data_IF_682318744312
#
_entry.id   IF_682318744312
#
_cell.length_a   1.000
_cell.length_b   1.000
_cell.length_c   1.000
_cell.angle_alpha   90.00
_cell.angle_beta   90.00
_cell.angle_gamma   90.00
#
_symmetry.space_group_name_H-M   'P 1'
#
loop_
_entity.id
_entity.type
_entity.pdbx_description
1 polymer ?
#
# COMPACT_ATOMS: atom_id res chain seq x y z
N UNK A 1 -12.46 -56.75 -7.53
CA UNK A 1 -12.82 -56.30 -6.18
C UNK A 1 -11.60 -54.95 -5.97
N UNK A 2 -11.46 -53.85 -7.05
CA UNK A 2 -10.45 -52.93 -6.56
C UNK A 2 -10.16 -52.05 -6.19
N UNK A 3 -11.94 -51.26 -7.05
CA UNK A 3 -12.15 -49.82 -6.64
C UNK A 3 -12.43 -49.33 -5.14
N UNK A 4 -12.45 -50.21 -4.26
CA UNK A 4 -12.95 -49.90 -3.01
C UNK A 4 -11.51 -49.17 -2.28
N UNK A 5 -10.44 -50.09 -2.62
CA UNK A 5 -9.50 -49.70 -2.01
C UNK A 5 -8.52 -47.90 -2.62
N UNK A 6 -8.52 -48.15 -4.06
CA UNK A 6 -8.29 -46.59 -4.04
C UNK A 6 -8.85 -45.61 -3.56
N UNK A 7 -10.27 -45.74 -3.42
CA UNK A 7 -10.96 -44.91 -2.99
C UNK A 7 -10.54 -44.29 -0.95
N UNK A 8 -10.46 -45.32 -0.69
CA UNK A 8 -10.07 -45.72 0.99
C UNK A 8 -8.36 -44.72 0.79
N UNK A 9 -7.65 -44.99 0.23
CA UNK A 9 -6.09 -44.29 0.35
C UNK A 9 -6.09 -42.84 -0.63
N UNK A 10 -6.89 -42.64 -1.37
CA UNK A 10 -7.15 -41.02 -1.22
C UNK A 10 -7.95 -40.42 -0.29
N UNK A 11 -8.97 -40.61 0.45
CA UNK A 11 -9.57 -40.24 1.48
C UNK A 11 -8.70 -39.79 3.07
N UNK A 12 -7.78 -40.89 2.79
CA UNK A 12 -6.57 -41.16 4.00
C UNK A 12 -5.47 -40.09 3.20
N UNK A 13 -5.17 -39.88 2.91
CA UNK A 13 -4.48 -38.62 1.92
C UNK A 13 -4.83 -37.49 1.99
N UNK A 14 -5.92 -37.26 1.75
CA UNK A 14 -6.92 -35.63 1.47
C UNK A 14 -6.58 -35.57 3.49
N UNK A 15 -7.07 -36.35 4.67
CA UNK A 15 -6.97 -36.46 5.19
C UNK A 15 -6.16 -35.95 6.06
N UNK A 16 -4.82 -36.58 5.84
CA UNK A 16 -3.90 -36.29 6.38
C UNK A 16 -2.81 -35.14 5.43
N UNK A 17 -3.09 -34.43 4.67
CA UNK A 17 -2.95 -33.27 4.39
C UNK A 17 -3.49 -32.07 5.09
N UNK A 18 -5.52 -32.31 5.69
CA UNK A 18 -5.80 -31.43 6.08
C UNK A 18 -5.39 -31.06 8.00
N UNK A 19 -4.92 -32.53 8.56
CA UNK A 19 -3.97 -32.59 9.55
C UNK A 19 -2.90 -31.62 9.68
N UNK A 20 -2.13 -31.96 8.44
CA UNK A 20 -1.09 -31.48 8.51
C UNK A 20 -1.16 -29.57 8.93
N UNK A 21 -2.44 -28.88 7.24
CA UNK A 21 -2.53 -27.72 7.28
C UNK A 21 -2.90 -27.38 8.75
N UNK A 22 -4.09 -28.18 9.41
CA UNK A 22 -4.12 -27.53 11.06
C UNK A 22 -3.21 -27.35 12.01
N UNK A 23 -2.46 -28.25 11.85
CA UNK A 23 -1.22 -28.48 12.88
C UNK A 23 -0.08 -27.16 12.43
N UNK A 24 -0.04 -26.51 11.37
CA UNK A 24 1.10 -25.81 10.85
C UNK A 24 0.11 -24.19 11.27
N UNK A 25 -1.06 -24.49 11.38
CA UNK A 25 -1.82 -23.61 11.77
C UNK A 25 -1.67 -22.97 13.21
N UNK A 26 -1.85 -23.55 13.82
CA UNK A 26 -1.88 -23.92 15.37
C UNK A 26 -0.87 -23.75 15.91
N UNK A 27 0.63 -23.83 15.11
CA UNK A 27 2.00 -23.87 15.02
C UNK A 27 2.11 -22.51 15.01
N UNK A 28 1.66 -22.12 14.45
CA UNK A 28 1.51 -20.29 13.74
C UNK A 28 1.02 -19.65 15.05
N UNK A 29 -0.02 -20.29 15.22
CA UNK A 29 -0.92 -19.64 16.40
C UNK A 29 0.15 -19.14 18.03
N UNK A 30 0.24 -20.46 18.15
CA UNK A 30 1.48 -20.72 19.28
C UNK A 30 2.75 -19.82 19.40
N UNK A 31 2.96 -19.48 18.00
CA UNK A 31 4.11 -18.71 17.80
C UNK A 31 3.76 -17.11 17.72
N UNK A 32 2.88 -16.83 17.47
CA UNK A 32 2.51 -15.48 16.83
C UNK A 32 0.99 -14.94 18.31
N UNK A 33 0.92 -15.60 19.03
CA UNK A 33 -0.21 -15.19 19.97
C UNK A 33 -0.22 -14.76 21.07
N UNK A 34 1.08 -13.76 20.90
CA UNK A 34 1.57 -12.82 21.89
C UNK A 34 2.13 -11.04 21.15
N UNK A 35 2.12 -10.97 19.67
CA UNK A 35 1.80 -10.09 19.26
C UNK A 35 1.04 -9.36 18.23
N UNK A 36 -0.23 -8.85 18.77
CA UNK A 36 -1.14 -7.97 17.61
C UNK A 36 -0.46 -6.61 18.03
N UNK A 37 -0.43 -5.43 17.51
CA UNK A 37 0.08 -4.05 17.58
C UNK A 37 -1.23 -3.93 18.10
N UNK A 38 -2.24 -3.89 19.38
CA UNK A 38 -2.81 -3.06 20.15
C UNK A 38 -2.47 -2.03 20.64
N UNK A 39 -1.80 -0.77 19.56
CA UNK A 39 -2.09 0.50 20.46
C UNK A 39 -2.14 1.15 22.34
N UNK A 40 -1.50 1.20 23.00
CA UNK A 40 -1.41 1.88 24.30
C UNK A 40 -0.18 1.87 24.67
N UNK A 41 0.40 3.01 25.19
CA UNK A 41 1.83 3.85 26.01
C UNK A 41 1.07 3.74 27.22
N UNK A 42 1.91 3.99 28.34
CA UNK A 42 3.78 4.46 28.41
C UNK A 42 4.28 3.61 29.90
N UNK A 43 5.57 3.49 29.55
CA UNK A 43 6.55 3.83 30.99
C UNK A 43 7.80 3.56 30.72
N UNK A 44 8.86 5.14 30.60
CA UNK A 44 9.97 5.04 31.03
C UNK A 44 11.14 4.14 31.45
N UNK A 45 12.28 4.51 30.37
CA UNK A 45 13.43 5.20 31.10
C UNK A 45 14.44 5.29 30.50
N UNK A 46 14.94 5.81 29.42
CA UNK A 46 16.62 6.78 29.18
C UNK A 46 17.75 5.77 28.83
N UNK A 47 18.72 6.13 27.86
CA UNK A 47 19.02 7.37 27.52
C UNK A 47 18.91 8.11 25.95
N UNK A 48 19.14 9.21 25.97
CA UNK A 48 18.58 9.73 24.56
C UNK A 48 19.30 9.35 23.16
N UNK A 49 18.24 8.75 22.61
CA UNK A 49 18.56 8.64 21.20
C UNK A 49 17.52 9.54 20.33
N UNK A 50 17.91 10.37 19.85
CA UNK A 50 16.72 11.24 19.61
C UNK A 50 16.08 10.74 18.14
N UNK A 51 15.13 9.79 18.56
CA UNK A 51 13.76 9.26 18.21
C UNK A 51 13.31 10.23 17.27
N UNK A 52 13.99 9.88 15.85
CA UNK A 52 13.52 10.77 14.73
C UNK A 52 11.48 10.03 15.04
N UNK A 53 10.99 11.14 15.19
CA UNK A 53 9.65 10.51 15.01
C UNK A 53 9.35 10.38 13.79
N UNK A 54 8.34 9.09 13.57
CA UNK A 54 8.10 8.60 12.33
C UNK A 54 7.09 9.64 11.75
N UNK A 55 7.88 9.66 10.29
CA UNK A 55 7.31 11.32 9.34
C UNK A 55 5.31 10.94 9.24
N UNK A 56 5.01 11.66 9.65
CA UNK A 56 3.27 11.60 9.47
C UNK A 56 3.20 11.59 8.01
N UNK A 57 2.44 10.56 7.51
CA UNK A 57 1.87 10.11 6.36
C UNK A 57 0.85 10.72 6.02
N UNK A 58 0.23 11.31 5.35
CA UNK A 58 -0.88 12.16 4.87
C UNK A 58 -1.55 11.62 3.61
N UNK A 59 -2.53 11.00 3.81
CA UNK A 59 -3.35 9.94 2.26
C UNK A 59 -4.12 11.28 2.05
N UNK A 60 -3.69 11.61 0.91
CA UNK A 60 -5.40 11.97 0.08
C UNK A 60 -5.48 11.79 -1.16
N UNK A 61 -6.80 11.89 -1.69
CA UNK A 61 -7.76 10.95 -2.35
C UNK A 61 -7.77 12.21 -3.95
N UNK A 62 -6.59 12.22 -5.07
CA UNK A 62 -6.77 13.29 -6.13
C UNK A 62 -7.91 12.65 -7.45
N UNK A 63 -8.32 13.39 -7.36
CA UNK A 63 -9.65 13.68 -8.89
C UNK A 63 -8.58 14.04 -9.94
N UNK A 64 -8.46 13.91 -10.98
CA UNK A 64 -7.84 13.71 -11.93
C UNK A 64 -8.35 13.67 -13.62
N UNK A 65 -8.52 14.41 -14.36
CA UNK A 65 -8.77 14.05 -16.28
C UNK A 65 -8.09 13.08 -16.55
N UNK A 66 -8.68 12.13 -17.51
CA UNK A 66 -8.46 11.09 -18.04
C UNK A 66 -6.92 11.29 -19.03
N UNK A 67 -6.81 12.39 -19.02
CA UNK A 67 -5.11 12.66 -19.55
C UNK A 67 -4.10 12.91 -18.79
N UNK A 68 -4.28 13.29 -17.94
CA UNK A 68 -3.44 13.05 -16.46
C UNK A 68 -3.50 11.91 -16.07
N UNK A 69 -4.09 11.19 -15.71
CA UNK A 69 -4.30 9.72 -15.13
C UNK A 69 -3.31 9.38 -16.07
N UNK A 70 -3.88 9.34 -17.53
CA UNK A 70 -2.76 8.28 -18.78
C UNK A 70 -0.83 8.70 -18.45
N UNK A 71 -1.16 9.98 -18.09
CA UNK A 71 0.71 10.43 -18.03
C UNK A 71 1.00 9.50 -16.55
N UNK A 72 0.54 9.60 -15.49
CA UNK A 72 1.11 8.75 -14.85
C UNK A 72 1.70 7.56 -14.93
N UNK A 73 0.80 6.60 -15.83
CA UNK A 73 0.84 5.75 -16.33
C UNK A 73 1.98 5.60 -17.44
N UNK A 74 2.05 6.56 -18.21
CA UNK A 74 3.79 6.65 -18.91
C UNK A 74 4.77 6.71 -18.51
N UNK A 75 4.71 7.43 -17.77
CA UNK A 75 5.99 7.64 -16.51
C UNK A 75 6.17 6.83 -16.00
N UNK A 76 5.32 5.96 -15.34
CA UNK A 76 5.40 4.49 -14.86
C UNK A 76 6.11 3.40 -15.55
N UNK A 77 5.95 3.08 -16.68
CA UNK A 77 6.09 2.18 -17.46
C UNK A 77 7.74 2.91 -18.28
N UNK A 78 7.69 4.38 -18.83
CA UNK A 78 9.12 4.69 -18.91
C UNK A 78 10.19 4.11 -17.24
N UNK A 79 9.81 4.54 -16.42
CA UNK A 79 10.39 3.55 -15.40
C UNK A 79 10.79 2.47 -15.16
N UNK A 80 9.78 1.70 -15.71
CA UNK A 80 9.98 0.13 -16.03
C UNK A 80 10.43 -0.29 -16.77
N UNK A 81 10.46 0.26 -17.61
CA UNK A 81 11.56 0.24 -19.34
C UNK A 81 13.23 0.31 -18.88
N UNK A 82 13.40 1.06 -17.64
CA UNK A 82 14.74 1.44 -16.83
C UNK A 82 14.71 0.61 -15.48
N UNK A 83 13.96 -0.79 -15.49
CA UNK A 83 14.34 -1.39 -14.27
C UNK A 83 13.79 -1.07 -12.91
N UNK A 84 12.86 -0.16 -12.76
CA UNK A 84 12.39 0.60 -11.88
C UNK A 84 10.58 0.78 -11.46
N UNK A 85 10.01 0.08 -10.42
CA UNK A 85 8.39 0.22 -10.39
C UNK A 85 8.14 0.56 -9.64
N UNK A 86 8.35 2.38 -10.48
CA UNK A 86 7.69 3.73 -9.79
C UNK A 86 6.11 2.98 -9.07
N UNK A 87 5.67 3.52 -8.10
CA UNK A 87 4.07 3.40 -7.60
C UNK A 87 3.27 4.81 -8.56
N UNK A 88 2.14 5.26 -8.03
CA UNK A 88 1.37 6.25 -8.32
C UNK A 88 2.01 7.38 -7.62
N UNK A 89 2.13 6.91 -6.17
CA UNK A 89 2.19 8.16 -4.98
C UNK A 89 3.79 8.34 -5.48
N UNK A 90 4.81 7.78 -5.77
CA UNK A 90 6.34 8.20 -6.22
C UNK A 90 5.87 9.06 -6.80
N UNK A 91 5.30 8.56 -8.26
CA UNK A 91 5.37 9.95 -9.31
C UNK A 91 5.07 11.15 -9.45
N UNK A 92 3.72 11.36 -8.31
CA UNK A 92 3.30 12.11 -7.99
C UNK A 92 3.78 13.36 -6.80
N UNK A 93 5.05 12.46 -6.07
CA UNK A 93 6.08 13.07 -5.47
C UNK A 93 7.29 13.86 -6.14
N UNK A 94 7.90 12.88 -7.08
CA UNK A 94 8.77 13.10 -7.78
C UNK A 94 8.29 14.50 -9.16
N UNK A 95 7.20 14.62 -8.99
CA UNK A 95 6.82 15.49 -10.07
C UNK A 95 6.25 16.87 -9.05
N UNK A 96 6.14 16.86 -7.78
CA UNK A 96 6.46 18.11 -6.65
C UNK A 96 7.12 18.43 -6.76
N UNK A 97 8.60 17.59 -6.64
CA UNK A 97 10.13 18.09 -5.99
C UNK A 97 10.54 18.61 -7.67
N UNK A 98 9.77 17.89 -8.80
CA UNK A 98 10.36 18.64 -9.57
C UNK A 98 10.13 19.85 -10.18
N UNK A 99 8.66 20.29 -10.03
CA UNK A 99 8.00 21.44 -10.29
C UNK A 99 8.49 22.54 -9.45
N UNK A 100 9.15 22.32 -7.87
CA UNK A 100 9.57 23.19 -6.99
C UNK A 100 11.46 23.46 -7.87
N UNK A 101 11.60 22.57 -8.22
CA UNK A 101 12.86 23.27 -9.10
C UNK A 101 13.57 23.57 -9.89
N UNK A 102 12.15 23.94 -10.61
CA UNK A 102 11.92 24.35 -12.04
C UNK A 102 12.15 26.42 -11.17
N UNK A 103 12.50 27.24 -12.42
CA UNK A 103 12.09 28.50 -12.85
C UNK A 103 10.62 29.17 -12.59
N UNK A 104 10.66 30.32 -11.91
CA UNK A 104 9.29 30.48 -11.90
C UNK A 104 8.76 30.81 -12.78
N UNK A 105 9.24 31.72 -13.78
CA UNK A 105 7.97 32.04 -15.23
C UNK A 105 7.54 30.86 -15.68
N UNK A 106 8.54 29.59 -15.31
CA UNK A 106 8.38 28.77 -16.15
C UNK A 106 7.19 27.70 -15.43
N UNK A 107 7.14 27.79 -14.36
CA UNK A 107 6.52 27.45 -13.31
C UNK A 107 5.30 27.80 -13.82
N UNK A 108 4.74 29.37 -13.64
CA UNK A 108 3.74 30.30 -13.76
C UNK A 108 3.14 29.49 -15.02
N UNK A 109 3.57 29.70 -15.83
CA UNK A 109 3.18 29.33 -17.44
C UNK A 109 2.47 27.91 -17.37
N UNK A 110 3.30 26.87 -16.97
CA UNK A 110 2.75 25.24 -16.91
C UNK A 110 1.69 25.17 -15.87
N UNK A 111 1.48 26.02 -14.87
CA UNK A 111 0.56 26.16 -14.02
C UNK A 111 -0.86 26.65 -14.71
N UNK A 112 -0.78 27.96 -15.49
CA UNK A 112 -1.88 28.81 -16.17
C UNK A 112 -2.04 28.20 -17.45
N UNK A 113 -1.26 27.34 -17.97
CA UNK A 113 -1.68 26.36 -19.13
C UNK A 113 -2.85 24.81 -18.64
N UNK A 114 -2.89 24.42 -17.49
CA UNK A 114 -4.10 23.99 -16.64
C UNK A 114 -5.22 23.64 -16.98
N UNK A 115 -6.18 22.79 -17.28
CA UNK A 115 -7.28 22.83 -17.42
C UNK A 115 -7.83 22.82 -16.15
N UNK A 116 -9.04 23.34 -15.95
CA UNK A 116 -9.82 23.90 -14.40
C UNK A 116 -10.56 21.89 -14.31
N UNK A 117 -10.05 21.40 -13.41
CA UNK A 117 -10.95 20.52 -13.36
C UNK A 117 -12.28 20.61 -12.59
N UNK A 118 -13.49 20.44 -12.99
CA UNK A 118 -14.76 20.43 -12.45
C UNK A 118 -15.11 19.35 -11.03
N UNK A 119 -14.06 19.65 -9.89
CA UNK A 119 -13.99 18.42 -9.04
C UNK A 119 -15.62 18.91 -8.22
N UNK A 120 -16.45 17.95 -8.17
CA UNK A 120 -17.54 17.74 -7.59
C UNK A 120 -17.50 17.44 -6.38
N UNK A 121 -17.60 18.14 -5.22
CA UNK A 121 -16.98 17.60 -3.58
C UNK A 121 -17.45 16.42 -3.25
N UNK A 122 -16.72 16.31 -2.62
CA UNK A 122 -16.95 14.49 -2.06
C UNK A 122 -17.60 14.96 -0.41
N UNK A 123 -19.05 14.50 -0.40
CA UNK A 123 -19.54 14.95 1.04
C UNK A 123 -18.74 14.27 1.85
N UNK A 124 -18.08 14.09 2.70
CA UNK A 124 -17.65 13.11 3.71
C UNK A 124 -18.11 13.66 4.66
N UNK A 125 -19.66 13.16 5.43
CA UNK A 125 -20.13 12.84 6.59
C UNK A 125 -19.09 12.70 7.45
N UNK A 126 -18.40 13.05 8.60
CA UNK A 126 -17.26 12.56 9.33
C UNK A 126 -17.82 11.50 10.44
N UNK A 127 -17.96 9.81 10.44
CA UNK A 127 -18.33 9.01 11.42
C UNK A 127 -17.50 8.64 12.16
N UNK A 128 -16.81 9.19 13.19
CA UNK A 128 -15.90 8.41 14.22
C UNK A 128 -16.17 9.68 15.33
N UNK A 129 -17.28 9.53 16.18
CA UNK A 129 -17.14 9.61 17.60
C UNK A 129 -16.42 8.38 18.51
#
# INVERSE_FOLDING_TARGET
MVRKSMKSALTTSLQAEDQAVKSRFEKAESLLGDKLPSNSQPMASTPEVKEQSPERVIRDSFTLPSGDYELIAAIRQRCLNSAFNATKSEVIRAGLHALLEMPEEELIRIISNLEKVKTGRPITKNINS
#
